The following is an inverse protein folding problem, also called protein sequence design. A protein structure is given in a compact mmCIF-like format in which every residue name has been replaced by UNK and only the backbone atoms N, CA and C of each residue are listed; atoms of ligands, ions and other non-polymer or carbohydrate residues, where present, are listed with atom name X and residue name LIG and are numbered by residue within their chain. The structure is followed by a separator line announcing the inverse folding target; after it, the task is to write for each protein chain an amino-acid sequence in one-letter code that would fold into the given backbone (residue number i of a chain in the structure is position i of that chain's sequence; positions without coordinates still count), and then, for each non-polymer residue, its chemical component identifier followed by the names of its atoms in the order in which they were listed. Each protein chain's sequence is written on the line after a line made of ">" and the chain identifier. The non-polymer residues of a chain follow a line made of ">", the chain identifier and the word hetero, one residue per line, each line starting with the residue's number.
data_IF_781097030101
#
_entry.id   IF_781097030101
#
_cell.length_a   1.000
_cell.length_b   1.000
_cell.length_c   1.000
_cell.angle_alpha   90.00
_cell.angle_beta   90.00
_cell.angle_gamma   90.00
#
_symmetry.space_group_name_H-M   'P 1'
#
loop_
_entity.id
_entity.type
_entity.pdbx_description
1 polymer ?
#
# COMPACT_ATOMS: atom_id res chain seq x y z
N UNK A 1 19.63 -4.06 7.52
CA UNK A 1 19.03 -3.77 8.48
C UNK A 1 17.54 -4.62 8.26
N UNK A 2 17.12 -4.46 9.52
CA UNK A 2 16.40 -5.82 10.31
C UNK A 2 14.72 -5.61 9.48
N UNK A 3 14.46 -4.23 9.12
CA UNK A 3 13.10 -4.05 8.59
C UNK A 3 13.11 -3.50 7.27
N UNK A 4 14.23 -4.52 6.00
CA UNK A 4 14.54 -4.05 4.87
C UNK A 4 13.05 -5.17 3.93
N UNK A 5 12.86 -5.47 4.53
CA UNK A 5 11.60 -7.05 4.21
C UNK A 5 10.40 -7.07 4.83
N UNK A 6 10.20 -6.13 6.04
CA UNK A 6 8.77 -6.31 6.83
C UNK A 6 7.88 -5.01 6.43
N UNK A 7 6.74 -6.22 6.04
CA UNK A 7 5.86 -4.68 5.89
C UNK A 7 4.58 -4.63 6.91
N UNK A 8 4.64 -3.25 7.61
CA UNK A 8 3.61 -3.29 8.80
C UNK A 8 2.27 -3.03 8.09
N UNK A 9 1.41 -4.04 7.81
CA UNK A 9 -0.18 -3.34 6.81
C UNK A 9 -0.82 -2.27 8.20
N UNK A 10 -0.88 -1.39 7.67
CA UNK A 10 -1.73 -0.17 8.56
C UNK A 10 -2.79 0.08 7.84
N UNK A 11 -3.14 -0.46 6.95
CA UNK A 11 -4.47 -0.03 6.06
C UNK A 11 -5.33 -0.99 7.04
N UNK A 12 -6.94 -1.03 7.19
CA UNK A 12 -8.39 -1.31 7.38
C UNK A 12 -8.85 -0.70 6.73
N UNK A 13 -9.96 -2.14 6.26
CA UNK A 13 -10.98 -1.92 5.78
C UNK A 13 -11.16 -1.72 4.27
N UNK A 14 -12.27 -1.47 3.64
CA UNK A 14 -11.98 -1.16 1.75
C UNK A 14 -10.97 -0.18 1.58
N UNK A 15 -10.47 -1.04 0.30
CA UNK A 15 -9.02 0.31 -0.63
C UNK A 15 -7.49 -0.72 0.10
N UNK A 16 -7.55 -1.43 0.96
CA UNK A 16 -6.68 -2.23 1.28
C UNK A 16 -5.93 -3.42 0.33
N UNK A 17 -5.02 -3.19 -0.55
CA UNK A 17 -4.16 -3.52 -1.69
C UNK A 17 -3.25 -4.51 -1.71
N UNK A 18 -2.69 -5.14 -2.25
CA UNK A 18 -1.73 -6.10 -2.37
C UNK A 18 -0.76 -5.66 -3.93
N UNK A 19 0.29 -5.96 -3.84
CA UNK A 19 1.37 -5.48 -4.85
C UNK A 19 2.95 -5.50 -4.69
N UNK A 20 3.69 -5.60 -5.32
CA UNK A 20 4.98 -5.84 -5.62
C UNK A 20 6.02 -5.38 -4.65
N UNK A 21 5.67 -4.32 -3.67
CA UNK A 21 6.10 -3.42 -2.22
C UNK A 21 5.26 -3.90 -1.20
N UNK A 22 4.42 -4.92 -1.33
CA UNK A 22 4.01 -5.61 0.12
C UNK A 22 3.44 -6.87 0.51
N UNK A 23 3.81 -8.06 -0.78
CA UNK A 23 3.05 -9.06 -0.96
C UNK A 23 4.60 -9.42 -1.76
N UNK A 24 4.92 -10.88 -1.56
CA UNK A 24 5.78 -11.87 -2.46
C UNK A 24 7.03 -12.29 -0.88
N UNK A 25 7.67 -13.44 -1.68
CA UNK A 25 8.96 -14.25 -1.25
C UNK A 25 9.69 -13.02 -0.67
N UNK A 26 9.55 -12.15 -0.82
CA UNK A 26 10.75 -10.74 -0.25
C UNK A 26 10.32 -9.92 0.83
N UNK A 27 8.78 -10.00 1.75
CA UNK A 27 8.34 -9.73 1.99
C UNK A 27 7.61 -10.72 3.49
N UNK A 28 7.82 -9.61 4.56
CA UNK A 28 7.38 -10.41 5.90
C UNK A 28 6.42 -9.31 6.25
N UNK A 29 4.96 -10.00 6.09
CA UNK A 29 3.79 -9.39 6.45
C UNK A 29 3.31 -9.24 7.77
N UNK A 30 3.40 -7.86 8.27
CA UNK A 30 2.50 -7.95 9.85
C UNK A 30 1.60 -7.18 9.85
N UNK A 31 0.42 -8.18 9.59
CA UNK A 31 -1.20 -7.82 9.55
C UNK A 31 -1.68 -7.63 10.52
N UNK A 32 -1.10 -8.21 11.85
CA UNK A 32 -2.12 -8.30 13.63
C UNK A 32 -1.89 -6.83 13.99
N UNK A 33 -2.63 -6.19 13.91
CA UNK A 33 -3.01 -4.64 14.68
C UNK A 33 -4.50 -4.53 14.69
N UNK A 34 -5.20 -5.12 15.15
CA UNK A 34 -6.75 -5.39 15.61
C UNK A 34 -7.06 -4.82 16.84
N UNK A 35 -6.12 -3.40 16.86
CA UNK A 35 -6.50 -2.59 18.31
C UNK A 35 -6.77 -1.52 18.04
N UNK A 36 -6.73 -1.05 16.38
CA UNK A 36 -6.88 0.18 15.97
C UNK A 36 -8.67 0.82 15.52
N UNK A 37 -9.50 0.04 16.21
CA UNK A 37 -10.78 0.21 16.11
C UNK A 37 -10.74 2.13 16.12
N UNK A 38 -11.73 2.80 15.51
CA UNK A 38 -12.24 4.25 15.23
C UNK A 38 -12.68 4.33 16.94
N UNK A 39 -12.10 5.25 17.86
CA UNK A 39 -12.41 5.55 19.27
C UNK A 39 -13.71 5.62 19.69
N UNK A 40 -14.29 6.21 19.07
CA UNK A 40 -15.63 6.44 19.00
C UNK A 40 -16.78 5.63 18.37
N UNK A 41 -16.62 4.63 17.44
CA UNK A 41 -17.23 3.09 17.08
C UNK A 41 -17.83 3.71 15.92
N UNK A 42 -17.62 4.86 15.08
CA UNK A 42 -18.11 4.79 13.64
C UNK A 42 -16.98 3.59 12.94
N UNK A 43 -17.67 4.11 11.48
CA UNK A 43 -16.69 3.22 10.44
C UNK A 43 -15.40 4.04 10.11
N UNK A 44 -14.69 5.05 10.98
CA UNK A 44 -13.36 5.88 10.62
C UNK A 44 -13.69 6.15 9.43
N UNK A 45 -14.39 6.57 8.61
CA UNK A 45 -14.28 6.84 7.36
C UNK A 45 -14.48 8.15 6.98
N UNK A 46 -13.36 9.46 6.64
CA UNK A 46 -13.79 10.60 6.42
C UNK A 46 -14.47 10.21 5.25
N UNK A 47 -15.55 11.52 5.20
CA UNK A 47 -16.61 11.63 4.31
C UNK A 47 -16.57 13.05 3.46
N UNK A 48 -16.60 13.43 2.70
CA UNK A 48 -16.74 15.32 2.01
C UNK A 48 -17.89 15.07 0.89
N UNK A 49 -18.33 16.02 0.75
CA UNK A 49 -19.36 16.56 -0.20
C UNK A 49 -18.34 17.37 -1.22
N UNK A 50 -18.35 16.79 -2.56
CA UNK A 50 -17.82 17.49 -3.97
C UNK A 50 -19.07 17.81 -4.69
N UNK A 51 -18.65 18.59 -5.83
CA UNK A 51 -19.16 19.41 -6.73
C UNK A 51 -19.53 18.16 -8.07
N UNK A 52 -20.09 17.75 -9.06
CA UNK A 52 -19.96 17.39 -9.92
C UNK A 52 -18.61 17.00 -10.89
N UNK A 53 -18.03 18.32 -11.03
CA UNK A 53 -16.87 18.81 -11.66
C UNK A 53 -15.20 18.51 -10.54
N UNK A 54 -15.56 18.94 -9.65
CA UNK A 54 -14.77 17.58 -8.86
C UNK A 54 -14.47 16.60 -8.51
N UNK A 55 -15.69 15.97 -8.67
CA UNK A 55 -15.49 14.38 -8.87
C UNK A 55 -15.34 13.96 -10.32
N UNK A 56 -15.69 14.55 -11.21
CA UNK A 56 -14.87 13.74 -12.68
C UNK A 56 -13.26 14.32 -12.68
N UNK A 57 -12.32 15.79 -11.81
CA UNK A 57 -10.98 15.52 -11.53
C UNK A 57 -10.53 14.39 -10.52
N UNK A 58 -10.99 14.15 -9.59
CA UNK A 58 -10.93 12.73 -8.14
C UNK A 58 -10.89 11.57 -9.08
N UNK A 59 -11.84 11.35 -9.86
CA UNK A 59 -12.05 10.58 -10.63
C UNK A 59 -10.80 10.10 -11.95
N UNK A 60 -10.25 11.09 -11.93
CA UNK A 60 -9.01 11.28 -13.17
C UNK A 60 -8.05 10.95 -12.13
N UNK A 61 -7.74 11.69 -11.07
CA UNK A 61 -6.39 12.01 -10.23
C UNK A 61 -6.42 10.90 -9.83
N UNK A 62 -7.61 9.68 -9.45
CA UNK A 62 -7.87 8.16 -8.86
C UNK A 62 -7.05 7.49 -10.25
N UNK A 63 -7.48 7.17 -10.80
CA UNK A 63 -7.39 6.74 -12.36
C UNK A 63 -5.25 7.02 -12.95
N UNK A 64 -4.86 7.90 -12.52
CA UNK A 64 -3.97 8.48 -13.09
C UNK A 64 -2.50 7.91 -12.22
N UNK A 65 -3.28 7.50 -10.53
CA UNK A 65 -2.49 7.23 -9.25
C UNK A 65 -2.13 5.84 -9.12
N UNK A 66 -3.20 5.42 -9.77
CA UNK A 66 -4.12 3.56 -9.09
C UNK A 66 -2.44 3.13 -9.38
N UNK A 67 -2.09 1.79 -8.83
CA UNK A 67 -0.81 0.92 -8.39
C UNK A 67 -1.13 0.37 -9.62
N UNK A 68 -0.13 -0.23 -10.67
CA UNK A 68 0.03 -1.17 -11.19
C UNK A 68 0.54 -2.84 -10.14
N UNK A 69 -0.66 -3.28 -9.95
CA UNK A 69 -0.62 -4.28 -9.46
C UNK A 69 -0.30 -5.53 -10.02
N UNK A 70 -0.74 -5.80 -11.30
CA UNK A 70 0.12 -6.75 -11.97
C UNK A 70 1.46 -7.22 -12.89
N UNK A 71 2.60 -6.15 -11.75
CA UNK A 71 3.82 -6.47 -12.21
C UNK A 71 4.41 -6.59 -10.99
N UNK A 72 6.38 -7.18 -11.03
CA UNK A 72 7.00 -7.31 -10.00
C UNK A 72 7.93 -6.35 -10.68
N UNK A 73 7.47 -4.71 -9.99
CA UNK A 73 8.73 -3.71 -10.81
C UNK A 73 9.88 -3.96 -9.60
N UNK A 74 11.24 -3.79 -9.45
CA UNK A 74 12.35 -3.36 -8.42
C UNK A 74 11.69 -2.23 -7.76
N UNK A 75 11.79 -2.32 -6.10
CA UNK A 75 10.97 -1.49 -5.52
C UNK A 75 12.28 -0.43 -3.95
N UNK A 76 11.93 0.89 -4.28
CA UNK A 76 12.79 1.31 -3.62
C UNK A 76 13.89 0.40 -2.21
N UNK A 77 13.18 -0.31 -1.66
CA UNK A 77 14.08 -1.42 -0.83
C UNK A 77 14.99 -2.17 -1.14
N UNK A 78 14.60 -2.49 -2.32
CA UNK A 78 15.54 -3.75 -2.88
C UNK A 78 16.94 -2.92 -3.58
N UNK A 79 16.71 -1.75 -4.02
CA UNK A 79 17.76 -0.45 -4.84
C UNK A 79 18.33 0.26 -3.18
N UNK A 80 17.93 0.31 -2.55
CA UNK A 80 18.64 0.81 -1.16
C UNK A 80 19.32 0.10 -0.38
N UNK A 81 19.16 -1.64 -0.45
CA UNK A 81 19.71 -2.66 0.23
C UNK A 81 21.30 -3.05 -0.13
N UNK A 82 21.61 -2.67 -1.17
CA UNK A 82 23.09 -3.19 -1.62
C UNK A 82 23.09 -3.98 -2.76
N UNK A 83 24.12 -4.50 -2.72
CA UNK A 83 24.61 -6.04 -4.27
C UNK A 83 23.83 -7.21 -3.42
N UNK A 84 22.95 -7.55 -3.62
CA UNK A 84 22.29 -8.91 -3.47
C UNK A 84 21.11 -8.92 -2.50
N UNK A 85 20.82 -8.18 -2.28
CA UNK A 85 19.50 -7.69 -1.41
C UNK A 85 18.53 -7.61 -2.65
N UNK A 86 17.43 -9.25 -2.64
CA UNK A 86 15.94 -9.24 -3.35
C UNK A 86 16.34 -8.84 -4.65
N UNK A 87 17.06 -8.66 -5.67
CA UNK A 87 17.27 -9.04 -6.98
C UNK A 87 17.10 -10.26 -7.59
N UNK A 88 16.31 -11.10 -7.65
CA UNK A 88 16.17 -12.32 -8.29
C UNK A 88 16.52 -12.22 -9.69
N UNK A 89 17.80 -12.69 -9.90
CA UNK A 89 17.85 -12.84 -12.04
C UNK A 89 18.19 -11.44 -12.62
N UNK A 90 18.79 -10.82 -13.00
CA UNK A 90 19.13 -10.33 -15.01
C UNK A 90 18.94 -11.92 -15.33
#
# INVERSE_FOLDING_TARGET
>A
PEFVNTYFNMSQGDGDMEGSWNTGPLWEKVDDREQQAAVDGDDGLATVTVSHTEKATLDRAALRTASRTDIDPPTGAELGAGPGSGIKGA
#
